data_IF_498947242293
#
_entry.id   IF_498947242293
#
_cell.length_a   1.000
_cell.length_b   1.000
_cell.length_c   1.000
_cell.angle_alpha   90.00
_cell.angle_beta   90.00
_cell.angle_gamma   90.00
#
_symmetry.space_group_name_H-M   'P 1'
#
loop_
_entity.id
_entity.type
_entity.pdbx_description
1 polymer ?
#
# COMPACT_ATOMS: atom_id res chain seq x y z
N UNK A 1 12.41 -9.88 7.66
CA UNK A 1 11.40 -8.85 6.81
C UNK A 1 10.95 -7.69 7.62
N UNK A 2 10.78 -6.36 7.48
CA UNK A 2 10.51 -5.36 8.41
C UNK A 2 8.82 -5.24 8.24
N UNK A 3 7.72 -5.19 9.33
CA UNK A 3 6.61 -5.08 9.34
C UNK A 3 6.33 -3.40 9.69
N UNK A 4 5.31 -2.91 9.32
CA UNK A 4 4.94 -1.98 9.47
C UNK A 4 3.22 -1.40 9.43
N UNK A 5 2.39 -1.05 10.59
CA UNK A 5 0.85 -1.26 11.01
C UNK A 5 0.75 0.37 10.61
N UNK A 6 -0.06 0.56 9.70
CA UNK A 6 -0.77 2.43 9.23
C UNK A 6 -2.25 2.12 9.44
N UNK A 7 -2.85 3.20 9.94
CA UNK A 7 -4.09 3.54 9.61
C UNK A 7 -4.53 5.13 9.62
N UNK A 8 -5.27 4.88 8.53
CA UNK A 8 -6.27 6.34 8.65
C UNK A 8 -7.82 6.37 8.54
N UNK A 9 -8.33 7.56 8.82
CA UNK A 9 -9.95 7.54 8.73
C UNK A 9 -10.48 8.33 7.29
N UNK A 10 -11.62 7.34 6.92
CA UNK A 10 -11.95 7.85 5.61
C UNK A 10 -13.36 9.07 6.36
N UNK A 11 -13.04 10.03 5.62
CA UNK A 11 -14.53 10.87 5.83
C UNK A 11 -15.79 10.90 5.15
N UNK A 12 -16.54 10.88 5.84
CA UNK A 12 -17.73 10.31 5.71
C UNK A 12 -18.50 12.02 5.24
N UNK A 13 -19.12 11.91 4.19
CA UNK A 13 -20.01 12.73 3.92
C UNK A 13 -20.86 12.20 4.33
N UNK A 14 -21.59 12.69 5.17
CA UNK A 14 -22.70 12.79 5.51
C UNK A 14 -23.65 13.38 4.82
N UNK A 15 -24.45 12.73 3.91
CA UNK A 15 -25.81 13.54 3.12
C UNK A 15 -26.47 14.20 4.81
N UNK A 16 -26.59 14.82 5.29
CA UNK A 16 -27.25 15.42 6.17
C UNK A 16 -28.62 15.40 5.60
N UNK A 17 -29.23 14.08 6.02
CA UNK A 17 -30.82 13.90 5.54
C UNK A 17 -31.12 14.39 7.02
N UNK A 18 -31.59 15.53 6.97
CA UNK A 18 -33.00 16.19 7.73
C UNK A 18 -33.56 15.00 8.59
N UNK A 19 -34.11 14.74 9.91
CA UNK A 19 -35.07 14.86 10.71
C UNK A 19 -35.03 15.14 11.92
N UNK A 20 -35.11 15.53 12.72
CA UNK A 20 -36.03 16.46 13.96
C UNK A 20 -37.22 15.00 13.93
N UNK A 21 -36.68 14.41 14.25
CA UNK A 21 -37.68 13.28 15.21
C UNK A 21 -37.09 12.07 15.50
N UNK A 22 -37.19 11.50 17.20
CA UNK A 22 -36.76 10.51 17.35
C UNK A 22 -35.20 10.72 18.44
N UNK A 23 -36.06 11.58 19.52
CA UNK A 23 -35.24 11.79 20.96
C UNK A 23 -34.79 10.67 21.62
N UNK A 24 -36.26 10.10 21.41
CA UNK A 24 -37.25 8.61 22.19
C UNK A 24 -36.36 7.39 21.99
N UNK A 25 -35.71 7.17 20.99
CA UNK A 25 -35.03 6.01 20.22
C UNK A 25 -33.93 5.78 20.39
N UNK A 26 -33.15 6.60 21.31
CA UNK A 26 -31.45 6.65 21.64
C UNK A 26 -31.09 6.11 22.47
N UNK A 27 -31.86 5.75 23.64
CA UNK A 27 -31.60 4.82 24.90
C UNK A 27 -31.99 3.05 24.52
N UNK A 28 -32.14 2.85 23.37
CA UNK A 28 -32.59 1.26 23.24
C UNK A 28 -31.74 0.68 22.04
N UNK A 29 -30.89 1.28 21.71
CA UNK A 29 -29.26 1.03 20.95
C UNK A 29 -28.23 1.12 21.05
N UNK A 30 -28.07 1.11 22.87
CA UNK A 30 -26.69 0.57 23.44
C UNK A 30 -26.40 -0.87 23.12
N UNK A 31 -26.28 -1.05 21.69
CA UNK A 31 -25.80 -2.03 21.12
C UNK A 31 -24.64 -2.36 21.34
N UNK A 32 -23.82 -3.35 22.55
CA UNK A 32 -22.64 -3.36 22.82
C UNK A 32 -21.61 -3.45 21.38
N UNK A 33 -21.14 -2.30 20.52
CA UNK A 33 -20.10 -2.33 19.15
C UNK A 33 -19.15 -3.15 19.28
N UNK A 34 -18.90 -4.44 18.69
CA UNK A 34 -18.39 -4.92 18.78
C UNK A 34 -17.44 -4.55 17.92
N UNK A 35 -16.45 -4.02 17.44
CA UNK A 35 -14.93 -3.84 16.90
C UNK A 35 -14.58 -4.98 15.79
N UNK A 36 -15.93 -5.21 14.93
CA UNK A 36 -15.31 -6.50 14.09
C UNK A 36 -14.15 -5.89 12.76
N UNK A 37 -13.27 -6.73 12.81
CA UNK A 37 -12.45 -6.05 11.50
C UNK A 37 -12.43 -7.06 10.52
N UNK A 38 -12.49 -6.63 9.27
CA UNK A 38 -12.62 -7.48 7.95
C UNK A 38 -11.80 -6.78 7.33
N UNK A 39 -11.49 -8.02 6.61
CA UNK A 39 -10.12 -8.55 5.37
C UNK A 39 -10.45 -7.56 4.62
N UNK A 40 -9.91 -6.83 3.90
CA UNK A 40 -10.68 -6.74 2.66
C UNK A 40 -9.30 -6.89 1.90
N UNK A 41 -8.05 -7.15 1.68
CA UNK A 41 -7.33 -7.24 0.67
C UNK A 41 -6.03 -8.31 1.89
N UNK A 42 -5.67 -9.17 1.33
CA UNK A 42 -4.68 -10.20 2.03
C UNK A 42 -3.78 -10.56 0.77
N UNK A 43 -2.66 -10.38 0.87
CA UNK A 43 -1.69 -10.46 -0.34
C UNK A 43 -1.11 -11.62 -0.51
N UNK A 44 -1.06 -12.25 1.10
CA UNK A 44 -0.55 -13.59 1.13
C UNK A 44 -1.28 -15.06 0.42
N UNK A 45 -2.78 -14.92 0.35
CA UNK A 45 -3.77 -15.72 -0.19
C UNK A 45 -3.69 -15.92 -1.56
N UNK A 46 -3.15 -14.77 -2.05
CA UNK A 46 -2.94 -14.58 -3.97
C UNK A 46 -1.97 -15.16 -4.89
N UNK A 47 -2.40 -16.11 -6.04
CA UNK A 47 -1.52 -16.68 -6.73
C UNK A 47 -1.09 -15.89 -7.58
N UNK A 48 -1.56 -14.94 -7.71
CA UNK A 48 -0.89 -13.36 -8.59
C UNK A 48 -1.32 -12.23 -8.26
N UNK A 49 -0.75 -11.05 -8.25
CA UNK A 49 -1.07 -9.42 -7.38
C UNK A 49 -1.80 -9.04 -8.71
N UNK A 50 -1.11 -9.08 -10.38
CA UNK A 50 -1.61 -8.00 -10.69
C UNK A 50 -1.80 -6.68 -11.08
N UNK A 51 -1.11 -5.53 -9.97
CA UNK A 51 -0.88 -4.99 -9.53
C UNK A 51 -0.88 -3.87 -11.14
N UNK A 52 -1.56 -2.72 -11.03
CA UNK A 52 -0.93 -1.39 -11.73
C UNK A 52 0.22 -0.66 -11.99
N UNK A 53 1.37 -0.95 -12.95
CA UNK A 53 2.31 -0.09 -12.71
C UNK A 53 3.03 1.07 -13.32
N UNK A 54 3.32 1.91 -13.10
CA UNK A 54 3.79 2.89 -14.07
C UNK A 54 4.94 3.37 -13.11
N UNK A 55 6.07 3.90 -13.98
CA UNK A 55 5.74 3.66 -15.85
C UNK A 55 6.06 2.05 -16.40
N UNK A 56 5.41 2.30 -17.42
CA UNK A 56 5.56 0.83 -18.27
C UNK A 56 5.75 1.04 -19.83
N UNK A 57 6.16 -0.11 -20.22
CA UNK A 57 6.08 -0.27 -22.07
C UNK A 57 7.78 -0.07 -22.06
N UNK A 58 7.94 0.06 -23.74
CA UNK A 58 8.90 0.39 -24.11
C UNK A 58 10.04 1.49 -24.04
N UNK A 59 9.26 2.56 -23.72
CA UNK A 59 9.53 3.69 -23.34
C UNK A 59 9.68 4.38 -21.88
N UNK A 60 9.77 3.41 -21.01
CA UNK A 60 9.97 3.57 -19.08
C UNK A 60 11.55 3.83 -19.76
N UNK A 61 11.69 5.15 -18.86
CA UNK A 61 13.09 5.37 -18.25
C UNK A 61 13.65 4.60 -17.09
N UNK A 62 12.65 3.23 -16.51
CA UNK A 62 13.19 2.70 -15.28
C UNK A 62 12.70 1.11 -15.53
N UNK A 63 12.99 0.26 -15.28
CA UNK A 63 12.34 -1.25 -15.17
C UNK A 63 11.44 -1.50 -14.17
N UNK A 64 10.69 -0.10 -13.21
CA UNK A 64 9.73 -0.22 -12.35
C UNK A 64 9.53 -1.14 -11.24
N UNK A 65 8.69 -1.17 -10.98
CA UNK A 65 7.91 -2.37 -9.76
C UNK A 65 7.72 -3.98 -10.84
N UNK A 66 8.12 -4.25 -10.07
CA UNK A 66 8.07 -6.66 -10.60
C UNK A 66 7.61 -6.88 -9.80
N UNK A 67 6.56 -7.93 -10.18
CA UNK A 67 6.05 -8.91 -9.10
C UNK A 67 6.95 -10.41 -9.26
N UNK A 68 7.43 -10.93 -8.13
CA UNK A 68 8.21 -11.88 -8.22
C UNK A 68 7.44 -12.78 -7.02
N UNK A 69 8.24 -14.00 -6.65
CA UNK A 69 7.66 -14.95 -5.77
C UNK A 69 8.88 -14.41 -4.23
N UNK A 70 7.92 -14.57 -3.40
CA UNK A 70 8.85 -14.23 -2.05
C UNK A 70 8.52 -15.75 -1.55
N UNK A 71 9.67 -17.36 -1.75
CA UNK A 71 9.64 -17.94 -1.39
C UNK A 71 10.18 -18.35 0.18
N UNK A 72 9.83 -19.27 1.16
CA UNK A 72 10.74 -19.61 1.93
C UNK A 72 10.16 -21.23 2.52
N UNK A 73 10.97 -21.95 1.86
CA UNK A 73 10.87 -23.52 2.08
C UNK A 73 10.63 -24.04 3.41
N UNK A 74 12.03 -23.56 4.61
CA UNK A 74 11.44 -23.92 5.95
C UNK A 74 9.70 -23.36 6.50
N UNK A 75 9.73 -22.17 6.30
CA UNK A 75 7.63 -21.76 7.00
C UNK A 75 7.12 -22.03 6.28
N UNK A 76 7.49 -22.80 4.61
CA UNK A 76 6.25 -23.35 3.83
C UNK A 76 5.30 -21.95 3.33
N UNK A 77 6.49 -20.74 3.11
CA UNK A 77 5.83 -19.87 2.63
C UNK A 77 6.32 -19.27 0.88
N UNK A 78 5.05 -19.42 -0.24
CA UNK A 78 5.11 -19.02 -1.38
C UNK A 78 4.05 -17.79 -1.34
N UNK A 79 4.27 -16.60 -1.19
CA UNK A 79 4.06 -15.31 -1.31
C UNK A 79 4.12 -14.53 -2.83
N UNK A 80 3.21 -14.27 -3.40
CA UNK A 80 3.57 -12.67 -4.43
C UNK A 80 4.19 -11.65 -3.57
N UNK A 81 5.21 -11.04 -4.44
CA UNK A 81 5.76 -9.85 -3.67
C UNK A 81 6.20 -8.88 -5.19
N UNK A 82 5.69 -7.21 -4.85
CA UNK A 82 6.59 -6.43 -5.53
C UNK A 82 7.94 -5.90 -5.30
N UNK A 83 8.72 -5.97 -6.45
CA UNK A 83 10.47 -5.37 -5.84
C UNK A 83 10.94 -4.56 -6.77
N UNK A 84 11.32 -3.72 -6.61
CA UNK A 84 12.17 -2.18 -7.29
C UNK A 84 13.42 -2.35 -6.84
N UNK A 85 14.05 -1.89 -7.79
CA UNK A 85 15.77 -1.43 -7.33
C UNK A 85 16.77 -0.63 -8.32
N UNK A 86 15.57 0.80 -9.11
CA UNK A 86 16.24 1.56 -9.91
C UNK A 86 17.23 2.31 -9.67
N UNK A 87 18.03 2.05 -8.65
CA UNK A 87 18.90 2.96 -7.94
C UNK A 87 20.50 3.30 -9.04
N UNK A 88 20.31 2.95 -9.97
CA UNK A 88 21.48 2.63 -11.21
C UNK A 88 20.47 3.85 -12.13
N UNK A 89 19.17 4.55 -11.98
CA UNK A 89 18.52 5.42 -12.49
C UNK A 89 18.52 6.85 -12.11
N UNK A 90 18.52 7.98 -12.78
CA UNK A 90 17.55 8.99 -12.18
C UNK A 90 16.35 9.65 -11.90
N UNK A 91 16.13 10.15 -11.42
CA UNK A 91 14.86 11.03 -11.09
C UNK A 91 13.82 9.83 -11.23
N UNK A 92 14.16 8.46 -10.66
CA UNK A 92 13.14 7.40 -10.03
C UNK A 92 11.76 7.90 -9.82
N UNK A 93 10.47 7.60 -10.25
CA UNK A 93 9.42 7.72 -9.74
C UNK A 93 8.27 6.50 -10.19
N UNK A 94 8.52 5.65 -9.95
CA UNK A 94 7.74 4.14 -9.89
C UNK A 94 6.76 3.88 -9.26
N UNK A 95 5.48 4.06 -9.50
CA UNK A 95 4.34 3.48 -8.80
C UNK A 95 4.00 2.28 -9.14
N UNK A 96 2.90 1.81 -7.99
CA UNK A 96 2.81 0.46 -7.96
C UNK A 96 0.76 1.03 -7.30
N UNK A 97 0.30 0.68 -7.78
CA UNK A 97 -1.54 0.51 -7.21
C UNK A 97 -2.33 -0.35 -7.22
N UNK A 98 -2.42 -0.61 -6.27
CA UNK A 98 -3.30 -1.71 -6.02
C UNK A 98 -5.11 -2.08 -7.14
N UNK A 99 -5.78 -2.65 -6.85
CA UNK A 99 -7.40 -2.96 -7.40
C UNK A 99 -7.92 -2.06 -6.51
N UNK A 100 -9.30 -1.80 -7.22
CA UNK A 100 -10.40 -1.12 -5.82
C UNK A 100 -10.42 -1.93 -4.76
N UNK A 101 -10.16 -1.79 -4.02
CA UNK A 101 -10.80 -2.14 -2.63
C UNK A 101 -11.80 -1.57 -1.95
N UNK A 102 -12.82 -2.43 -2.10
CA UNK A 102 -14.42 -2.18 -1.49
C UNK A 102 -14.23 -1.86 -0.22
N UNK A 103 -14.96 -0.56 0.48
CA UNK A 103 -14.05 -0.29 2.61
C UNK A 103 -15.48 -0.75 2.71
N UNK A 104 -16.83 -0.64 2.33
CA UNK A 104 -18.17 -1.02 2.74
C UNK A 104 -18.16 0.10 3.43
N UNK A 105 -19.10 -0.23 4.79
CA UNK A 105 -19.13 0.80 5.81
C UNK A 105 -18.02 1.04 6.34
N UNK A 106 -17.01 0.50 6.13
CA UNK A 106 -15.53 1.00 6.93
C UNK A 106 -14.97 2.03 6.64
N UNK A 107 -15.10 2.87 8.35
CA UNK A 107 -14.63 4.63 8.51
C UNK A 107 -13.68 4.75 8.30
N UNK A 108 -12.55 3.62 9.29
CA UNK A 108 -10.99 3.73 9.94
C UNK A 108 -10.68 2.44 8.50
N UNK A 109 -9.65 2.52 8.08
CA UNK A 109 -8.75 1.21 7.38
C UNK A 109 -7.45 1.12 7.96
N UNK A 110 -7.17 0.05 8.23
CA UNK A 110 -5.79 -0.46 9.10
C UNK A 110 -4.82 -1.66 7.87
N UNK A 111 -3.66 -0.76 7.62
CA UNK A 111 -2.81 -1.59 6.77
C UNK A 111 -1.87 -1.94 7.34
N UNK A 112 -1.51 -3.27 7.15
CA UNK A 112 -0.43 -3.92 7.51
C UNK A 112 1.07 -4.68 5.96
N UNK A 113 2.17 -3.96 6.22
CA UNK A 113 2.86 -4.17 5.00
C UNK A 113 3.84 -5.04 5.55
N UNK A 114 4.40 -5.89 5.06
CA UNK A 114 5.67 -6.48 5.38
C UNK A 114 6.44 -5.97 4.41
N UNK A 115 7.73 -5.74 4.45
CA UNK A 115 8.81 -5.72 3.73
C UNK A 115 10.15 -5.75 3.26
N UNK A 116 10.80 -5.23 2.68
CA UNK A 116 12.54 -5.56 3.18
C UNK A 116 13.02 -4.43 2.57
N UNK A 117 14.35 -3.56 2.86
CA UNK A 117 14.84 -2.62 2.11
C UNK A 117 16.73 -2.64 2.36
N UNK A 118 17.19 -2.52 1.40
CA UNK A 118 18.62 -2.39 1.43
C UNK A 118 19.55 -1.11 1.61
N UNK A 119 20.43 -1.32 2.71
CA UNK A 119 20.74 -0.13 3.24
C UNK A 119 21.37 0.81 1.46
N UNK A 120 21.52 2.16 1.43
CA UNK A 120 21.81 2.90 0.57
C UNK A 120 23.60 2.16 0.09
N UNK A 121 24.17 2.66 2.06
CA UNK A 121 25.68 2.26 2.54
C UNK A 121 26.17 1.06 1.40
N UNK A 122 25.33 -0.11 0.83
CA UNK A 122 25.75 -1.26 0.51
C UNK A 122 25.94 -1.31 -0.86
N UNK A 123 25.34 -0.20 -1.52
CA UNK A 123 25.62 -0.07 -2.82
C UNK A 123 27.22 0.75 -3.20
N UNK A 124 27.59 0.12 -4.83
CA UNK A 124 28.80 0.38 -4.76
C UNK A 124 28.40 1.88 -5.32
N UNK A 125 29.34 2.80 -5.55
CA UNK A 125 29.53 4.22 -6.07
C UNK A 125 28.79 4.76 -7.26
N UNK A 126 28.30 3.69 -7.90
CA UNK A 126 27.14 3.87 -8.87
C UNK A 126 25.70 3.76 -8.66
N UNK A 127 25.07 4.53 -7.70
CA UNK A 127 24.08 4.51 -7.12
C UNK A 127 24.04 6.05 -7.43
N UNK A 128 22.97 6.10 -8.52
CA UNK A 128 21.88 7.66 -8.73
C UNK A 128 21.08 8.65 -7.33
N UNK A 129 20.08 7.68 -7.41
CA UNK A 129 19.22 7.37 -6.66
C UNK A 129 18.40 6.95 -5.31
N UNK A 130 19.42 6.62 -4.75
CA UNK A 130 19.25 5.34 -3.57
C UNK A 130 18.46 6.35 -2.50
N UNK A 131 17.44 5.73 -2.33
CA UNK A 131 16.57 6.27 -1.25
C UNK A 131 16.38 5.16 -0.10
N UNK A 132 16.30 5.18 1.25
CA UNK A 132 15.71 3.81 1.87
C UNK A 132 14.35 4.25 2.35
N UNK A 133 13.22 4.96 1.72
CA UNK A 133 11.59 5.16 2.40
C UNK A 133 10.85 4.69 0.73
N UNK A 134 9.87 4.76 0.89
CA UNK A 134 8.85 4.40 -0.08
C UNK A 134 7.48 5.31 0.92
N UNK A 135 7.03 6.23 -0.25
CA UNK A 135 5.57 7.00 0.34
C UNK A 135 4.45 5.85 0.10
N UNK A 136 3.58 5.57 0.87
CA UNK A 136 2.41 5.18 1.26
C UNK A 136 1.03 5.93 1.05
N UNK A 137 0.20 5.84 -0.06
CA UNK A 137 -0.67 6.72 -0.79
C UNK A 137 -2.14 6.01 -0.60
N UNK A 138 -2.84 6.86 -0.32
CA UNK A 138 -4.69 6.57 -0.92
C UNK A 138 -5.12 7.45 -1.72
N UNK A 139 -6.33 6.68 -3.04
CA UNK A 139 -7.05 7.99 -3.30
C UNK A 139 -8.39 7.01 -3.28
N UNK A 140 -9.55 8.05 -2.90
CA UNK A 140 -11.14 7.51 -3.05
C UNK A 140 -11.76 7.73 -4.25
N UNK A 141 -12.11 7.13 -4.70
CA UNK A 141 -13.10 7.07 -6.42
C UNK A 141 -14.29 5.87 -5.56
N UNK A 142 -15.42 6.97 -6.22
CA UNK A 142 -16.52 5.57 -6.80
C UNK A 142 -16.20 4.80 -7.99
N UNK A 143 -16.29 3.16 -7.30
CA UNK A 143 -16.71 2.31 -8.85
C UNK A 143 -17.35 2.52 -10.02
N UNK A 144 -18.03 3.54 -9.86
CA UNK A 144 -18.96 3.97 -11.23
C UNK A 144 -18.33 4.86 -11.59
N UNK A 145 -16.95 5.86 -11.41
CA UNK A 145 -16.45 6.75 -11.89
C UNK A 145 -15.03 6.13 -12.02
N UNK A 146 -14.53 5.38 -12.23
CA UNK A 146 -13.62 4.71 -12.47
C UNK A 146 -12.49 4.93 -13.56
N UNK A 147 -11.91 5.81 -13.05
CA UNK A 147 -10.29 6.18 -14.18
C UNK A 147 -9.37 5.18 -14.15
N UNK A 148 -8.70 5.24 -15.14
CA UNK A 148 -6.79 5.22 -14.56
C UNK A 148 -6.38 6.15 -13.79
N UNK A 149 -5.42 5.07 -13.32
CA UNK A 149 -5.05 5.76 -11.66
C UNK A 149 -4.26 6.86 -12.36
N UNK A 150 -4.39 8.22 -11.83
CA UNK A 150 -3.61 9.95 -11.72
C UNK A 150 -2.25 9.07 -11.36
N UNK A 151 -1.04 9.71 -11.97
CA UNK A 151 0.29 9.15 -11.97
C UNK A 151 1.37 10.89 -11.28
N UNK A 152 0.65 11.37 -10.37
CA UNK A 152 0.74 12.76 -9.89
C UNK A 152 0.75 12.65 -8.23
N UNK A 153 1.28 13.06 -7.51
CA UNK A 153 1.35 12.67 -5.96
C UNK A 153 0.12 13.68 -5.43
N UNK A 154 -0.22 14.76 -6.35
CA UNK A 154 -0.89 15.73 -5.85
C UNK A 154 -2.39 15.13 -5.27
N UNK A 155 -2.75 14.16 -6.48
CA UNK A 155 -4.05 13.41 -6.52
C UNK A 155 -4.50 12.66 -5.30
N UNK A 156 -3.25 12.25 -4.53
CA UNK A 156 -3.52 11.16 -3.57
C UNK A 156 -2.84 12.06 -2.10
N UNK A 157 -3.89 11.31 -1.55
CA UNK A 157 -3.79 11.47 0.30
C UNK A 157 -2.36 10.76 0.71
N UNK A 158 -1.46 11.29 1.32
CA UNK A 158 -0.46 10.79 1.94
C UNK A 158 -0.87 9.79 3.22
N UNK A 159 -0.43 8.67 3.13
CA UNK A 159 -0.73 8.29 4.45
C UNK A 159 0.45 8.35 5.82
N UNK A 160 1.93 7.95 4.95
CA UNK A 160 2.78 7.65 5.46
C UNK A 160 4.31 7.44 4.70
N UNK A 161 5.06 8.04 5.17
CA UNK A 161 6.85 7.57 4.09
C UNK A 161 6.83 6.76 5.03
N UNK A 162 7.37 5.50 4.56
CA UNK A 162 7.75 4.34 5.44
C UNK A 162 9.34 4.50 5.16
N UNK A 163 9.90 4.05 6.23
CA UNK A 163 11.36 3.81 6.89
C UNK A 163 11.44 2.22 7.08
N UNK A 164 12.72 1.53 6.78
CA UNK A 164 13.14 0.36 7.75
C UNK A 164 13.75 1.27 8.73
N UNK A 165 12.89 0.68 9.95
CA UNK A 165 13.20 0.70 11.04
C UNK A 165 14.15 -0.40 11.65
N UNK A 166 12.80 -1.38 11.35
CA UNK A 166 13.02 -2.94 11.30
C UNK A 166 12.82 -3.68 10.49
N UNK A 167 14.08 -4.31 9.51
CA UNK A 167 13.44 -5.25 8.41
C UNK A 167 14.76 -4.44 7.23
N UNK A 168 15.73 -3.26 8.08
CA UNK A 168 16.82 -2.87 7.39
C UNK A 168 17.80 -4.33 7.25
N UNK A 169 18.52 -5.12 6.13
CA UNK A 169 19.15 -6.00 5.46
C UNK A 169 20.51 -5.91 5.44
N UNK A 170 21.84 -6.38 6.09
CA UNK A 170 22.81 -5.88 5.17
C UNK A 170 23.62 -6.94 4.73
N UNK A 171 22.83 -8.03 4.30
CA UNK A 171 23.79 -9.64 4.27
C UNK A 171 22.85 -10.29 2.97
N UNK A 172 22.24 -9.51 2.05
CA UNK A 172 21.66 -10.16 0.86
C UNK A 172 21.80 -9.23 -0.44
N UNK A 173 22.36 -9.55 -1.21
CA UNK A 173 22.18 -8.47 -2.79
C UNK A 173 21.09 -8.64 -3.65
N UNK A 174 19.62 -9.16 -3.16
CA UNK A 174 18.31 -8.96 -3.27
C UNK A 174 17.87 -7.74 -2.88
N UNK A 175 17.64 -7.10 -3.84
CA UNK A 175 16.25 -5.96 -3.42
C UNK A 175 15.12 -6.69 -3.23
N UNK A 176 14.84 -6.90 -1.89
CA UNK A 176 13.22 -7.67 -1.85
C UNK A 176 12.15 -6.20 -1.09
N UNK A 177 11.05 -6.18 -1.56
CA UNK A 177 9.99 -5.16 -1.57
C UNK A 177 9.07 -6.08 -0.81
#
# INVERSE_FOLDING_TARGET
>A
MGRVKKNFSIAQHHRLRFLWINLIALLAHIGLSSADYVVLLDTTKEDSLDWTRYPFGPQSATPGWVEESFTNFEKGINWRSYVVCDVAYNNVNNWLWTPFIERGEANRIYIEIKFSMRDCSLFPGTALSCKETFSLLYYEFDAATREPPPWEPESYKLIDRIAADEGRFTSSNECKL
#
